data_IF_642448452304
#
_entry.id   IF_642448452304
#
_cell.length_a   1.000
_cell.length_b   1.000
_cell.length_c   1.000
_cell.angle_alpha   90.00
_cell.angle_beta   90.00
_cell.angle_gamma   90.00
#
_symmetry.space_group_name_H-M   'P 1'
#
loop_
_entity.id
_entity.type
_entity.pdbx_description
1 polymer ?
#
# COMPACT_ATOMS: atom_id res chain seq x y z
N UNK A 1 41.41 15.44 15.92
CA UNK A 1 41.05 14.50 15.18
C UNK A 1 38.94 15.29 14.62
N UNK A 2 39.28 16.44 13.94
CA UNK A 2 37.97 17.38 14.47
C UNK A 2 36.70 16.41 13.25
N UNK A 3 35.86 15.80 13.91
CA UNK A 3 34.86 15.82 13.11
C UNK A 3 33.72 16.24 12.45
N UNK A 4 33.54 16.73 11.28
CA UNK A 4 32.81 17.69 10.77
C UNK A 4 31.37 17.47 11.16
N UNK A 5 30.80 17.86 12.78
CA UNK A 5 29.54 18.31 13.09
C UNK A 5 28.13 18.69 11.98
N UNK A 6 28.87 19.44 11.31
CA UNK A 6 27.82 20.03 10.43
C UNK A 6 27.96 18.59 9.14
N UNK A 7 28.67 18.14 8.60
CA UNK A 7 28.52 17.45 7.90
C UNK A 7 27.45 15.88 8.51
N UNK A 8 27.86 15.68 9.68
CA UNK A 8 27.20 14.35 10.04
C UNK A 8 25.52 14.67 10.31
N UNK A 9 25.39 15.80 10.41
CA UNK A 9 23.43 16.59 10.79
C UNK A 9 22.86 16.14 9.45
N UNK A 10 24.03 16.29 8.17
CA UNK A 10 23.58 16.67 6.57
C UNK A 10 23.30 15.34 6.53
N UNK A 11 24.10 14.10 7.16
CA UNK A 11 23.99 12.86 6.63
C UNK A 11 22.95 12.03 7.13
N UNK A 12 22.73 12.09 8.48
CA UNK A 12 21.23 12.03 9.48
C UNK A 12 20.46 12.29 8.71
N UNK A 13 20.20 13.87 8.35
CA UNK A 13 18.77 13.88 7.74
C UNK A 13 18.51 13.29 6.57
N UNK A 14 19.40 13.53 5.76
CA UNK A 14 19.26 12.60 4.52
C UNK A 14 19.06 11.17 4.64
N UNK A 15 19.49 10.52 5.81
CA UNK A 15 19.20 9.17 5.85
C UNK A 15 18.28 9.09 6.67
N UNK A 16 17.49 9.53 7.32
CA UNK A 16 16.32 9.74 7.80
C UNK A 16 15.09 10.03 7.00
N UNK A 17 15.19 10.52 5.63
CA UNK A 17 14.44 11.21 4.76
C UNK A 17 14.72 10.05 3.67
N UNK A 18 16.02 9.23 3.03
CA UNK A 18 15.73 8.32 2.34
C UNK A 18 15.01 7.24 3.55
N UNK A 19 15.06 6.74 4.60
CA UNK A 19 14.88 5.48 5.51
C UNK A 19 13.40 5.79 5.44
N UNK A 20 12.70 6.90 5.97
CA UNK A 20 11.65 7.57 6.01
C UNK A 20 10.61 6.94 4.43
N UNK A 21 11.04 7.35 3.40
CA UNK A 21 10.77 7.37 1.98
C UNK A 21 10.23 5.99 1.60
N UNK A 22 11.42 4.45 2.17
CA UNK A 22 11.13 2.98 2.05
C UNK A 22 10.10 2.58 2.93
N UNK A 23 9.08 3.35 4.15
CA UNK A 23 7.82 2.98 5.01
C UNK A 23 6.75 3.28 4.38
N UNK A 24 6.72 4.54 3.36
CA UNK A 24 5.30 4.66 2.79
C UNK A 24 4.77 3.63 2.03
N UNK A 25 5.48 2.91 2.08
CA UNK A 25 4.68 1.73 1.05
C UNK A 25 3.87 0.70 1.46
N UNK A 26 2.96 1.06 2.86
CA UNK A 26 2.16 0.03 3.60
C UNK A 26 1.17 -0.29 2.53
N UNK A 27 0.64 -1.36 2.45
CA UNK A 27 -0.54 -1.44 1.34
C UNK A 27 -1.88 -1.56 2.52
N UNK A 28 -2.91 -0.99 2.04
CA UNK A 28 -4.33 -0.59 2.88
C UNK A 28 -4.58 -1.41 2.66
N UNK A 29 -5.21 -2.48 3.23
CA UNK A 29 -6.04 -3.60 2.91
C UNK A 29 -7.79 -3.17 2.97
N UNK A 30 -7.46 -2.27 3.88
CA UNK A 30 -8.97 -1.22 4.00
C UNK A 30 -9.29 -1.01 3.15
N UNK A 31 -8.74 -0.13 2.30
CA UNK A 31 -9.23 0.66 0.73
C UNK A 31 -9.10 -0.72 -0.86
N UNK A 32 -8.15 -1.53 -0.44
CA UNK A 32 -8.09 -2.96 -1.37
C UNK A 32 -10.13 -3.56 -0.96
N UNK A 33 -10.37 -3.72 0.21
CA UNK A 33 -11.91 -3.96 0.46
C UNK A 33 -12.57 -3.46 -0.06
N UNK A 34 -12.32 -1.94 -0.26
CA UNK A 34 -13.57 -1.12 -0.64
C UNK A 34 -13.28 -0.94 -2.19
N UNK A 35 -11.95 -1.30 -2.63
CA UNK A 35 -11.97 -1.11 -4.35
C UNK A 35 -13.00 -2.93 -4.87
N UNK A 36 -12.68 -3.57 -4.15
CA UNK A 36 -12.92 -4.58 -4.23
C UNK A 36 -14.50 -5.27 -4.53
N UNK A 37 -15.55 -4.21 -3.16
CA UNK A 37 -16.86 -4.30 -2.87
C UNK A 37 -17.75 -3.45 -4.06
N UNK A 38 -16.63 -2.71 -4.13
CA UNK A 38 -17.28 -1.63 -5.18
C UNK A 38 -17.05 -1.94 -6.87
N UNK A 39 -16.41 -2.32 -7.17
CA UNK A 39 -15.95 -3.16 -8.44
C UNK A 39 -15.99 -4.29 -8.67
N UNK A 40 -15.71 -5.25 -8.06
CA UNK A 40 -15.56 -6.79 -8.93
C UNK A 40 -16.62 -7.65 -8.15
N UNK A 41 -17.53 -7.43 -6.97
CA UNK A 41 -18.09 -7.96 -6.06
C UNK A 41 -19.72 -8.42 -7.42
N UNK A 42 -20.13 -7.37 -8.60
CA UNK A 42 -21.06 -8.06 -9.24
C UNK A 42 -20.83 -9.21 -9.50
N UNK A 43 -19.24 -9.75 -10.22
CA UNK A 43 -18.36 -10.74 -11.06
C UNK A 43 -18.07 -11.76 -9.96
N UNK A 44 -17.45 -11.58 -9.02
CA UNK A 44 -16.56 -12.22 -8.47
C UNK A 44 -16.89 -12.72 -6.99
N UNK A 45 -16.63 -13.57 -6.15
CA UNK A 45 -17.24 -13.76 -4.92
C UNK A 45 -15.14 -14.12 -4.37
N UNK A 46 -15.35 -14.09 -3.25
CA UNK A 46 -13.96 -14.37 -2.38
C UNK A 46 -14.15 -15.94 -1.54
N UNK A 47 -14.34 -16.75 -2.86
CA UNK A 47 -14.81 -18.21 -2.54
C UNK A 47 -14.15 -19.05 -3.44
N UNK A 48 -14.19 -20.18 -3.86
CA UNK A 48 -13.92 -21.24 -4.81
C UNK A 48 -15.02 -21.13 -6.07
N UNK A 49 -16.55 -20.72 -5.44
CA UNK A 49 -17.61 -20.30 -6.09
C UNK A 49 -17.53 -19.42 -7.81
N UNK A 50 -18.16 -20.29 -8.41
CA UNK A 50 -18.29 -19.18 -9.70
C UNK A 50 -19.61 -18.52 -10.03
N UNK A 51 -18.96 -17.32 -10.21
CA UNK A 51 -20.87 -16.55 -10.02
C UNK A 51 -20.97 -16.14 -11.54
N UNK A 52 -20.41 -14.64 -12.00
CA UNK A 52 -20.02 -14.72 -13.69
C UNK A 52 -18.52 -14.89 -14.05
N UNK A 53 -17.51 -14.33 -13.29
CA UNK A 53 -16.47 -15.00 -13.30
C UNK A 53 -15.92 -15.94 -12.51
N UNK A 54 -14.28 -16.46 -12.39
CA UNK A 54 -13.82 -17.39 -11.20
C UNK A 54 -14.02 -16.75 -10.01
N UNK A 55 -14.17 -17.83 -8.83
CA UNK A 55 -13.97 -17.58 -7.34
C UNK A 55 -12.53 -16.83 -7.29
N UNK A 56 -12.12 -15.81 -6.14
CA UNK A 56 -10.98 -14.93 -5.79
C UNK A 56 -10.44 -15.96 -4.87
N UNK A 57 -10.47 -16.91 -4.04
CA UNK A 57 -9.94 -17.93 -3.13
C UNK A 57 -8.50 -18.30 -3.70
N UNK A 58 -7.35 -18.13 -3.45
CA UNK A 58 -5.71 -18.20 -3.41
C UNK A 58 -5.90 -17.66 -4.92
N UNK A 59 -6.25 -16.88 -5.62
CA UNK A 59 -5.93 -15.99 -6.90
C UNK A 59 -4.63 -15.52 -6.79
N UNK A 60 -3.95 -14.70 -5.55
CA UNK A 60 -2.71 -14.02 -5.26
C UNK A 60 -1.62 -14.86 -5.15
N UNK A 61 -2.30 -16.40 -5.04
CA UNK A 61 -0.91 -17.77 -4.79
C UNK A 61 -0.87 -18.60 -6.12
N UNK A 62 -1.68 -18.28 -6.88
CA UNK A 62 -2.38 -18.71 -8.46
C UNK A 62 -1.16 -18.15 -9.46
N UNK A 63 -1.17 -16.60 -9.40
CA UNK A 63 -0.98 -15.88 -10.33
C UNK A 63 0.32 -14.94 -9.74
N UNK A 64 1.19 -14.05 -10.84
CA UNK A 64 1.90 -13.41 -10.16
C UNK A 64 0.88 -11.74 -10.04
N UNK A 65 1.76 -11.02 -9.09
CA UNK A 65 0.95 -9.48 -8.88
C UNK A 65 1.18 -8.52 -10.18
N UNK A 66 2.39 -8.84 -10.80
CA UNK A 66 2.64 -8.06 -12.18
C UNK A 66 1.38 -8.33 -13.47
N UNK A 67 1.04 -9.71 -13.17
CA UNK A 67 0.45 -10.73 -13.78
C UNK A 67 -1.12 -9.98 -14.11
N UNK A 68 -1.50 -10.42 -12.48
CA UNK A 68 -2.83 -9.82 -12.35
C UNK A 68 -3.10 -8.51 -12.81
N UNK A 69 -2.27 -7.06 -12.30
CA UNK A 69 -2.38 -6.29 -12.47
C UNK A 69 -2.69 -6.12 -14.01
N UNK A 70 -2.43 -6.42 -14.83
CA UNK A 70 -2.43 -6.67 -16.38
C UNK A 70 -3.56 -7.05 -16.55
N UNK A 71 -3.91 -8.29 -15.95
CA UNK A 71 -4.90 -8.68 -16.54
C UNK A 71 -6.29 -7.73 -15.99
N UNK A 72 -6.07 -6.85 -14.50
CA UNK A 72 -7.37 -6.24 -14.56
C UNK A 72 -7.76 -5.24 -15.19
N UNK A 73 -6.43 -5.00 -15.59
CA UNK A 73 -5.78 -3.41 -16.27
C UNK A 73 -6.47 -3.37 -17.84
N UNK A 74 -6.46 -4.54 -18.02
CA UNK A 74 -6.83 -5.13 -19.60
C UNK A 74 -6.67 -6.62 -19.81
N UNK A 75 -7.66 -7.19 -19.37
CA UNK A 75 -7.67 -8.67 -19.89
C UNK A 75 -7.90 -9.41 -21.48
N UNK A 76 -8.45 -8.19 -22.42
CA UNK A 76 -8.57 -8.40 -23.27
C UNK A 76 -7.47 -8.33 -24.23
N UNK A 77 -6.46 -7.56 -23.55
CA UNK A 77 -5.14 -7.05 -24.58
C UNK A 77 -4.15 -8.18 -24.11
N UNK A 78 -4.37 -8.72 -22.73
CA UNK A 78 -3.54 -10.00 -22.77
C UNK A 78 -4.04 -11.33 -23.65
N UNK A 79 -4.94 -11.17 -24.02
CA UNK A 79 -5.43 -12.71 -25.03
C UNK A 79 -5.53 -12.16 -25.72
N UNK A 80 -5.10 -11.06 -26.42
CA UNK A 80 -4.76 -10.56 -28.06
C UNK A 80 -3.45 -10.36 -27.99
N UNK A 81 -2.69 -10.55 -26.95
CA UNK A 81 -0.93 -10.89 -27.04
C UNK A 81 -0.63 -12.49 -26.84
N UNK A 82 -1.85 -12.93 -27.13
CA UNK A 82 -1.43 -14.67 -26.90
C UNK A 82 -0.74 -15.34 -25.31
N UNK A 83 -1.28 -14.40 -24.44
CA UNK A 83 -1.05 -15.76 -23.41
C UNK A 83 -1.98 -16.85 -23.05
N UNK A 84 -1.31 -17.80 -22.92
CA UNK A 84 -2.12 -18.65 -22.83
C UNK A 84 -2.52 -18.96 -21.67
N UNK A 85 -2.63 -18.69 -20.59
CA UNK A 85 -3.29 -18.83 -19.65
C UNK A 85 -4.00 -17.36 -19.27
N UNK A 86 -4.56 -16.75 -20.04
CA UNK A 86 -5.33 -15.73 -20.57
C UNK A 86 -6.08 -16.10 -21.11
N UNK A 87 -5.99 -16.58 -22.37
CA UNK A 87 -7.15 -17.60 -23.43
C UNK A 87 -7.48 -18.52 -22.98
N UNK A 88 -6.50 -19.82 -21.47
CA UNK A 88 -7.72 -20.36 -21.20
C UNK A 88 -8.84 -20.02 -20.59
N UNK A 89 -8.56 -19.02 -19.53
CA UNK A 89 -9.64 -18.47 -18.29
C UNK A 89 -10.68 -17.96 -19.27
N UNK A 90 -10.44 -17.51 -20.34
CA UNK A 90 -11.49 -16.70 -21.47
C UNK A 90 -11.77 -17.58 -21.92
N UNK A 91 -11.66 -18.89 -22.37
CA UNK A 91 -12.68 -19.88 -23.02
C UNK A 91 -13.08 -20.86 -21.61
N UNK A 92 -12.67 -21.03 -20.50
CA UNK A 92 -13.50 -21.53 -19.50
C UNK A 92 -14.45 -20.62 -18.57
N UNK A 93 -14.55 -19.54 -19.18
CA UNK A 93 -15.78 -18.88 -18.92
C UNK A 93 -16.30 -17.67 -19.94
N UNK A 94 -16.81 -19.09 -20.68
CA UNK A 94 -17.95 -18.46 -21.88
C UNK A 94 -17.78 -17.07 -22.77
N UNK A 95 -16.51 -16.81 -22.95
CA UNK A 95 -16.03 -15.64 -23.51
C UNK A 95 -16.42 -14.52 -23.04
N UNK A 96 -16.42 -13.97 -21.73
CA UNK A 96 -17.32 -13.48 -20.77
C UNK A 96 -16.34 -12.31 -20.74
N UNK A 97 -16.49 -10.92 -21.13
CA UNK A 97 -15.50 -9.56 -21.10
C UNK A 97 -15.38 -9.44 -19.81
N UNK A 98 -13.98 -9.40 -18.79
CA UNK A 98 -13.89 -8.73 -18.05
C UNK A 98 -13.90 -7.19 -17.99
N UNK A 99 -14.29 -6.15 -17.31
CA UNK A 99 -14.55 -5.26 -17.48
C UNK A 99 -12.99 -4.58 -16.92
N UNK A 100 -12.45 -3.49 -17.98
CA UNK A 100 -11.08 -2.92 -17.52
C UNK A 100 -11.02 -1.58 -16.25
N UNK A 101 -10.33 -2.19 -15.63
CA UNK A 101 -10.06 -1.25 -14.51
C UNK A 101 -8.47 -0.14 -14.33
N UNK A 102 -8.12 0.92 -14.73
CA UNK A 102 -7.16 1.68 -14.68
C UNK A 102 -7.12 2.34 -13.23
N UNK A 103 -6.79 1.53 -12.40
CA UNK A 103 -6.23 1.80 -10.96
C UNK A 103 -4.77 2.50 -10.98
N UNK A 104 -4.55 3.11 -9.84
CA UNK A 104 -3.24 3.88 -9.46
C UNK A 104 -1.98 2.73 -9.17
N UNK A 105 -0.46 2.55 -8.86
CA UNK A 105 -0.47 1.42 -8.54
C UNK A 105 -0.57 1.38 -7.19
N UNK A 106 -0.45 2.08 -6.02
CA UNK A 106 -0.97 2.23 -4.91
C UNK A 106 -2.72 1.57 -4.67
N UNK A 107 -3.68 1.59 -5.52
CA UNK A 107 -4.89 1.01 -5.35
C UNK A 107 -4.52 -0.37 -5.82
N UNK A 108 -3.98 -0.62 -7.01
CA UNK A 108 -3.52 -2.23 -7.45
C UNK A 108 -3.03 -2.98 -6.56
N UNK A 109 -1.84 -2.56 -5.13
CA UNK A 109 -1.14 -3.07 -4.43
C UNK A 109 -1.89 -3.08 -3.06
N UNK A 110 -3.06 -1.99 -2.76
CA UNK A 110 -4.01 -2.45 -1.88
C UNK A 110 -5.05 -3.48 -2.35
N UNK A 111 -5.49 -3.57 -3.40
CA UNK A 111 -6.86 -4.50 -4.01
C UNK A 111 -6.16 -5.74 -3.75
N UNK A 112 -4.58 -5.90 -4.43
CA UNK A 112 -4.08 -7.56 -4.05
C UNK A 112 -3.71 -7.65 -2.64
N UNK A 113 -3.11 -6.78 -2.23
CA UNK A 113 -2.85 -7.39 -0.51
C UNK A 113 -4.29 -8.03 0.50
N UNK A 114 -5.71 -7.41 -0.25
CA UNK A 114 -6.55 -7.51 0.24
C UNK A 114 -7.38 -8.61 -0.18
N UNK A 115 -6.96 -9.10 -1.47
CA UNK A 115 -7.13 -10.38 -2.01
C UNK A 115 -6.21 -11.69 -1.87
N UNK A 116 -5.44 -11.39 -1.16
CA UNK A 116 -4.19 -12.55 -0.63
C UNK A 116 -4.52 -12.43 1.17
N UNK A 117 -5.08 -11.66 1.23
CA UNK A 117 -5.55 -12.05 2.95
C UNK A 117 -6.84 -11.25 3.73
N UNK A 118 -7.72 -11.65 2.97
CA UNK A 118 -9.39 -11.38 2.96
C UNK A 118 -9.41 -11.03 4.78
N UNK A 119 -9.93 -10.59 5.06
CA UNK A 119 -10.45 -10.18 6.79
C UNK A 119 -11.27 -11.43 6.97
N UNK A 120 -11.21 -12.00 8.02
CA UNK A 120 -12.43 -13.38 8.26
C UNK A 120 -13.59 -12.56 8.82
N UNK A 121 -14.13 -11.81 7.66
CA UNK A 121 -15.77 -10.97 8.50
C UNK A 121 -16.32 -12.16 9.32
N UNK A 122 -16.80 -11.77 10.25
CA UNK A 122 -17.75 -11.93 11.28
C UNK A 122 -18.90 -11.07 10.73
N UNK A 123 -19.79 -11.59 10.15
CA UNK A 123 -20.69 -11.78 9.64
C UNK A 123 -21.85 -10.13 10.33
N UNK A 124 -21.89 -9.06 9.97
CA UNK A 124 -22.84 -7.47 10.25
C UNK A 124 -22.99 -7.05 9.12
N UNK A 125 -23.92 -7.48 8.98
CA UNK A 125 -24.89 -6.29 8.03
C UNK A 125 -25.13 -5.36 8.36
N UNK A 126 -24.93 -3.65 8.22
CA UNK A 126 -25.68 -2.79 7.79
C UNK A 126 -25.55 -1.82 6.93
N UNK A 127 -26.88 -1.60 6.18
CA UNK A 127 -27.10 -0.19 5.91
C UNK A 127 -26.92 0.85 6.24
N UNK A 128 -26.35 2.05 5.44
CA UNK A 128 -26.27 3.48 5.91
C UNK A 128 -25.47 4.24 5.76
N UNK A 129 -25.89 5.01 4.85
CA UNK A 129 -25.36 6.22 4.28
C UNK A 129 -24.29 6.65 5.84
N UNK A 130 -23.03 7.35 5.54
CA UNK A 130 -22.20 9.16 6.06
C UNK A 130 -21.10 8.83 5.52
N UNK A 131 -20.48 9.95 4.77
CA UNK A 131 -19.48 11.07 5.23
C UNK A 131 -18.29 10.69 4.71
N UNK A 132 -17.86 11.67 3.64
CA UNK A 132 -16.65 11.88 3.21
C UNK A 132 -15.24 12.39 4.74
N UNK A 133 -14.95 11.06 4.87
CA UNK A 133 -14.18 11.64 6.61
C UNK A 133 -12.84 11.00 5.66
N UNK A 134 -11.77 12.35 5.89
CA UNK A 134 -10.84 12.29 5.76
C UNK A 134 -10.12 11.14 7.13
N UNK A 135 -9.51 10.10 6.90
CA UNK A 135 -9.08 9.40 7.93
C UNK A 135 -7.64 8.66 7.50
N UNK A 136 -6.59 9.35 7.55
CA UNK A 136 -6.16 9.75 8.66
C UNK A 136 -5.23 8.20 9.16
N UNK A 137 -3.86 8.85 9.37
CA UNK A 137 -2.67 7.95 9.66
C UNK A 137 -2.89 6.96 10.45
N UNK A 138 -2.70 5.76 10.41
CA UNK A 138 -3.37 4.33 11.89
C UNK A 138 -2.61 5.41 13.44
N UNK A 139 -3.39 5.46 14.26
CA UNK A 139 -3.02 5.91 15.32
C UNK A 139 -1.85 5.22 15.95
N UNK A 140 -1.07 4.28 15.48
CA UNK A 140 0.20 3.69 15.48
C UNK A 140 1.25 4.29 14.98
N UNK A 141 0.79 4.59 13.58
CA UNK A 141 1.98 5.45 12.38
C UNK A 141 1.80 6.44 13.18
N UNK A 142 0.99 6.99 13.49
CA UNK A 142 0.70 8.38 13.77
C UNK A 142 2.09 8.90 15.45
N UNK A 143 1.64 7.66 15.95
CA UNK A 143 2.35 7.83 17.37
C UNK A 143 3.87 7.73 16.66
N UNK A 144 4.09 6.76 15.98
CA UNK A 144 5.79 6.30 15.63
C UNK A 144 6.49 7.80 14.82
N UNK A 145 5.95 8.16 14.22
CA UNK A 145 6.03 9.63 13.43
C UNK A 145 6.11 10.94 14.32
N UNK A 146 5.46 10.85 15.13
CA UNK A 146 5.57 12.24 16.69
C UNK A 146 6.75 11.79 17.24
N UNK A 147 7.00 10.54 17.40
CA UNK A 147 8.34 10.01 18.24
C UNK A 147 9.23 10.31 17.39
N UNK A 148 9.70 9.84 16.35
CA UNK A 148 10.80 10.29 15.53
C UNK A 148 10.78 11.86 15.64
N UNK A 149 9.83 12.55 15.58
CA UNK A 149 9.79 14.33 14.94
C UNK A 149 10.91 14.50 16.51
N UNK A 150 10.20 14.43 17.70
CA UNK A 150 10.59 14.90 18.82
C UNK A 150 11.64 14.08 19.08
N UNK A 151 12.45 12.93 18.85
CA UNK A 151 13.96 12.90 18.74
C UNK A 151 14.95 13.94 18.07
N UNK A 152 13.89 13.76 16.73
CA UNK A 152 15.08 14.79 15.92
C UNK A 152 15.32 16.31 16.35
N UNK A 153 13.94 17.00 16.99
CA UNK A 153 14.16 18.18 17.99
C UNK A 153 14.87 18.35 18.92
N UNK A 154 14.80 17.26 19.65
CA UNK A 154 15.54 17.34 20.89
C UNK A 154 17.30 17.17 20.34
N UNK A 155 17.56 16.26 19.36
CA UNK A 155 18.70 16.21 18.64
C UNK A 155 19.79 17.48 18.55
N UNK A 156 18.65 18.48 17.41
CA UNK A 156 19.01 19.52 17.22
C UNK A 156 19.12 20.80 18.40
N UNK A 157 18.50 20.71 19.40
CA UNK A 157 18.45 21.50 20.35
C UNK A 157 19.69 21.29 21.81
N UNK A 158 20.00 20.25 21.56
CA UNK A 158 21.49 19.76 22.01
C UNK A 158 22.25 19.84 20.85
N UNK A 159 22.00 19.88 19.72
CA UNK A 159 23.37 19.92 18.91
C UNK A 159 23.54 21.99 18.92
N UNK A 160 22.21 22.41 18.73
CA UNK A 160 22.87 24.24 18.68
C UNK A 160 23.33 24.64 20.51
N UNK A 161 22.87 24.04 20.99
CA UNK A 161 23.66 24.16 22.39
C UNK A 161 24.97 23.65 22.76
N UNK A 162 25.32 22.73 22.10
CA UNK A 162 26.73 22.43 22.40
C UNK A 162 27.20 23.18 20.97
N UNK A 163 26.91 23.33 20.32
CA UNK A 163 27.79 24.77 19.47
C UNK A 163 27.92 25.98 20.21
N UNK A 164 26.64 26.62 20.64
CA UNK A 164 26.89 27.47 21.44
C UNK A 164 27.70 27.52 22.47
N UNK A 165 27.97 26.54 23.20
CA UNK A 165 28.84 26.37 24.54
C UNK A 165 30.26 26.07 24.00
N UNK A 166 30.61 25.82 22.66
CA UNK A 166 32.21 25.60 21.73
C UNK A 166 32.49 27.02 21.57
N UNK A 167 31.56 28.04 20.76
CA UNK A 167 31.64 29.43 20.46
C UNK A 167 31.92 30.27 22.12
N UNK A 168 30.87 30.18 22.93
CA UNK A 168 31.13 30.39 23.91
C UNK A 168 32.83 30.12 24.87
N UNK A 169 33.68 29.33 24.40
CA UNK A 169 34.82 29.15 25.26
C UNK A 169 34.94 27.78 26.34
N UNK A 170 33.46 27.70 26.67
CA UNK A 170 33.08 26.21 27.46
C UNK A 170 33.45 25.23 27.16
N UNK A 171 33.97 24.74 27.81
CA UNK A 171 34.68 23.28 27.51
C UNK A 171 32.88 22.27 27.72
N UNK A 172 32.97 21.72 26.26
CA UNK A 172 31.58 20.91 26.17
C UNK A 172 31.55 19.58 26.77
#
# INVERSE_FOLDING_TARGET
MTINFRVYCRFIVLSVFYFASIFLYADNVENGEKIYKQNCTACHLMTKARLVGPGLEGVTEKYEKEWLIKWIRNSQALIASGDERAIAIFEEYDKSVMTSFDFSDEEFSDLLAYLANPPVEEVVVSSGVQTVENQGMSNSTILMIIALILVTIVFLLVSVKNSLKTALGQET
#
